data_IF_546519775829
#
_entry.id   IF_546519775829
#
_cell.length_a   1.000
_cell.length_b   1.000
_cell.length_c   1.000
_cell.angle_alpha   90.00
_cell.angle_beta   90.00
_cell.angle_gamma   90.00
#
_symmetry.space_group_name_H-M   'P 1'
#
loop_
_entity.id
_entity.type
_entity.pdbx_description
1 polymer ?
#
# COMPACT_ATOMS: atom_id res chain seq x y z
N UNK A 1 4.69 -22.47 -10.39
CA UNK A 1 3.83 -23.62 -9.56
C UNK A 1 3.24 -24.72 -10.08
N UNK A 2 3.51 -25.60 -10.48
CA UNK A 2 2.70 -26.65 -11.00
C UNK A 2 1.80 -27.01 -10.06
N UNK A 3 0.61 -26.85 -10.18
CA UNK A 3 -0.63 -27.22 -8.61
C UNK A 3 -1.19 -28.93 -9.22
N UNK A 4 -0.52 -29.68 -10.01
CA UNK A 4 -1.06 -30.68 -10.25
C UNK A 4 -0.56 -31.92 -9.42
N UNK A 5 -0.39 -31.94 -7.61
CA UNK A 5 -0.22 -32.49 -7.28
C UNK A 5 -1.29 -33.84 -6.28
N UNK A 6 -1.85 -34.73 -6.31
CA UNK A 6 -2.50 -35.56 -5.70
C UNK A 6 -2.57 -35.77 -4.47
N UNK A 7 -1.43 -34.80 -3.69
CA UNK A 7 -1.32 -35.06 -2.18
C UNK A 7 -1.42 -33.83 -1.82
N UNK A 8 -1.34 -32.91 -0.26
CA UNK A 8 -1.06 -32.05 0.23
C UNK A 8 0.25 -31.53 -0.35
N UNK A 9 1.41 -30.92 -1.05
CA UNK A 9 2.27 -30.00 -0.83
C UNK A 9 2.75 -29.41 0.09
N UNK A 10 4.15 -29.21 0.73
CA UNK A 10 4.56 -28.35 1.89
C UNK A 10 5.17 -27.59 1.60
N UNK A 11 5.45 -26.18 1.49
CA UNK A 11 6.04 -25.25 1.19
C UNK A 11 6.93 -24.52 2.37
N UNK A 12 7.77 -24.39 2.92
CA UNK A 12 8.42 -23.93 3.68
C UNK A 12 9.01 -22.35 3.42
N UNK A 13 8.98 -21.89 4.66
CA UNK A 13 9.25 -20.17 4.16
C UNK A 13 7.89 -19.89 3.46
N UNK A 14 6.97 -19.89 2.94
CA UNK A 14 6.50 -19.31 2.34
C UNK A 14 6.06 -17.69 2.80
N UNK A 15 5.87 -17.57 4.32
CA UNK A 15 5.67 -16.12 5.05
C UNK A 15 6.65 -15.92 5.92
N UNK A 16 7.32 -14.91 5.81
CA UNK A 16 7.90 -14.12 7.43
C UNK A 16 7.75 -13.07 7.80
N UNK A 17 7.31 -13.42 9.10
CA UNK A 17 6.80 -12.53 10.21
C UNK A 17 8.06 -11.36 10.67
N UNK A 18 8.54 -10.62 10.58
CA UNK A 18 9.29 -9.51 11.57
C UNK A 18 9.63 -8.45 11.41
N UNK A 19 10.04 -7.85 12.97
CA UNK A 19 9.66 -6.32 12.92
C UNK A 19 11.38 -5.59 12.65
N UNK A 20 10.80 -4.50 11.28
CA UNK A 20 12.05 -3.76 10.95
C UNK A 20 11.92 -2.31 11.40
N UNK A 21 13.61 -1.89 11.43
CA UNK A 21 13.57 -0.10 11.59
C UNK A 21 13.57 -0.06 10.39
N UNK A 22 13.31 0.74 9.83
CA UNK A 22 12.67 1.42 8.99
C UNK A 22 14.21 2.74 8.46
N UNK A 23 14.91 3.15 9.69
CA UNK A 23 15.75 4.08 9.15
C UNK A 23 15.55 5.46 9.57
N UNK A 24 13.90 5.90 9.82
CA UNK A 24 13.46 7.32 9.78
C UNK A 24 12.64 7.07 11.59
N UNK A 25 12.62 8.16 11.71
CA UNK A 25 11.50 7.95 12.72
C UNK A 25 10.40 8.51 12.11
N UNK A 26 9.33 7.48 12.78
CA UNK A 26 7.72 7.69 12.99
C UNK A 26 7.34 8.94 13.29
N UNK A 27 7.80 9.71 14.47
CA UNK A 27 7.55 11.63 14.73
C UNK A 27 9.20 12.04 15.30
N UNK A 28 9.37 12.95 15.13
CA UNK A 28 10.24 13.56 16.00
C UNK A 28 9.76 15.41 16.29
N UNK A 29 10.19 15.70 16.84
CA UNK A 29 10.11 17.56 17.16
C UNK A 29 11.28 17.63 18.14
N UNK A 30 11.46 18.87 18.06
CA UNK A 30 12.90 19.83 18.51
C UNK A 30 12.35 21.22 18.90
N UNK A 31 12.14 21.53 19.91
CA UNK A 31 12.03 22.99 20.50
C UNK A 31 13.32 23.47 20.15
N UNK A 32 13.45 24.69 19.89
CA UNK A 32 15.13 25.15 20.36
C UNK A 32 14.36 26.71 21.06
N UNK A 33 13.70 26.98 21.47
CA UNK A 33 13.20 28.33 21.97
C UNK A 33 13.57 28.63 23.45
N UNK A 34 14.27 29.20 23.78
CA UNK A 34 14.78 28.85 25.33
C UNK A 34 13.50 29.96 26.01
N UNK A 35 13.34 29.33 27.65
CA UNK A 35 13.88 28.55 28.38
C UNK A 35 13.88 27.02 27.61
N UNK A 36 12.64 26.81 26.81
CA UNK A 36 12.01 25.72 27.12
C UNK A 36 12.43 24.21 25.90
N UNK A 37 13.63 24.78 25.62
CA UNK A 37 14.31 23.90 24.70
C UNK A 37 14.31 22.26 24.60
N UNK A 38 14.11 21.19 24.09
CA UNK A 38 13.28 19.63 24.18
C UNK A 38 13.10 19.34 22.65
N UNK A 39 14.29 17.87 23.00
CA UNK A 39 13.64 16.88 21.63
C UNK A 39 12.61 15.67 22.03
N UNK A 40 11.73 15.82 21.60
CA UNK A 40 11.27 14.27 21.57
C UNK A 40 11.16 13.49 20.50
N UNK A 41 11.13 11.98 20.16
CA UNK A 41 11.54 10.81 19.17
C UNK A 41 11.02 9.90 19.81
N UNK A 42 10.69 8.97 18.02
CA UNK A 42 10.75 7.99 18.01
C UNK A 42 10.29 7.32 17.16
N UNK A 43 11.48 6.23 16.56
CA UNK A 43 12.13 5.45 15.63
C UNK A 43 10.71 4.51 14.88
N UNK A 44 10.24 4.46 13.90
CA UNK A 44 9.39 4.19 12.63
C UNK A 44 10.33 2.17 12.72
N UNK A 45 9.78 1.66 13.55
CA UNK A 45 9.55 0.42 14.10
C UNK A 45 8.42 -0.34 13.78
N UNK A 46 7.98 -1.42 12.09
CA UNK A 46 7.27 -1.92 11.66
C UNK A 46 7.28 -3.19 12.42
N UNK A 47 6.20 -3.92 12.14
CA UNK A 47 6.05 -5.40 12.01
C UNK A 47 5.77 -5.11 10.29
N UNK A 48 6.23 -6.47 9.77
CA UNK A 48 6.15 -7.03 8.44
C UNK A 48 5.98 -8.26 8.40
N UNK A 49 4.61 -8.50 7.30
CA UNK A 49 4.22 -9.75 6.99
C UNK A 49 4.44 -9.87 5.28
N UNK A 50 5.50 -10.55 5.30
CA UNK A 50 6.00 -10.98 3.61
C UNK A 50 5.56 -12.14 3.54
N UNK A 51 5.09 -12.33 1.88
CA UNK A 51 5.26 -13.82 0.93
C UNK A 51 5.82 -12.99 -0.75
N UNK A 52 6.80 -13.88 -0.64
CA UNK A 52 7.20 -14.14 -2.42
C UNK A 52 6.25 -15.05 -3.17
N UNK A 53 5.82 -14.43 -4.47
CA UNK A 53 4.76 -15.34 -5.37
C UNK A 53 5.69 -15.32 -6.53
N UNK A 54 6.33 -16.59 -7.20
CA UNK A 54 7.11 -16.82 -8.19
C UNK A 54 6.14 -17.62 -9.13
N UNK A 55 6.06 -16.74 -10.44
CA UNK A 55 5.00 -16.85 -11.34
C UNK A 55 5.49 -16.81 -12.63
N UNK A 56 6.05 -18.10 -13.19
CA UNK A 56 7.18 -17.95 -14.79
C UNK A 56 8.53 -17.24 -14.35
N UNK A 57 8.49 -16.10 -15.12
CA UNK A 57 9.99 -15.60 -15.05
C UNK A 57 9.51 -14.52 -13.62
N UNK A 58 8.57 -13.89 -13.17
CA UNK A 58 8.65 -13.14 -12.24
C UNK A 58 8.58 -13.09 -10.93
N UNK A 59 8.91 -12.81 -9.84
CA UNK A 59 8.99 -12.91 -8.44
C UNK A 59 8.31 -11.33 -7.81
N UNK A 60 6.92 -11.47 -7.47
CA UNK A 60 6.01 -10.43 -6.62
C UNK A 60 6.01 -10.41 -5.59
N UNK A 61 6.76 -9.68 -4.59
CA UNK A 61 6.85 -9.34 -3.17
C UNK A 61 5.62 -8.53 -2.78
N UNK A 62 5.06 -9.02 -1.61
CA UNK A 62 3.99 -8.84 -0.82
C UNK A 62 3.54 -8.71 0.21
N UNK A 63 4.23 -7.06 0.73
CA UNK A 63 4.48 -6.85 2.54
C UNK A 63 2.86 -6.49 2.97
N UNK A 64 2.48 -6.77 4.17
CA UNK A 64 1.24 -5.87 5.26
C UNK A 64 2.42 -5.56 6.22
N UNK A 65 2.60 -4.20 6.50
CA UNK A 65 3.25 -3.47 6.78
C UNK A 65 2.69 -2.87 8.28
N UNK A 66 2.65 -3.10 9.60
CA UNK A 66 1.57 -2.52 10.36
C UNK A 66 2.55 -1.63 11.12
N UNK A 67 2.31 -0.27 11.35
CA UNK A 67 2.89 0.85 12.04
C UNK A 67 2.06 1.14 13.17
N UNK A 68 2.93 1.73 14.41
CA UNK A 68 2.60 1.95 15.71
C UNK A 68 1.62 3.08 15.67
N UNK A 69 1.41 3.76 14.81
CA UNK A 69 0.57 5.01 14.56
C UNK A 69 -0.73 4.73 14.31
N UNK A 70 -1.31 3.05 13.79
CA UNK A 70 -2.07 2.41 13.88
C UNK A 70 -2.77 2.64 12.10
N UNK A 71 -1.18 2.86 11.33
CA UNK A 71 -1.30 2.86 9.91
C UNK A 71 -0.98 1.40 9.30
N UNK A 72 -1.75 0.70 8.05
CA UNK A 72 -1.55 -0.23 7.46
C UNK A 72 -1.30 -0.17 6.02
N UNK A 73 -0.09 -0.53 5.76
CA UNK A 73 0.70 -0.52 4.31
C UNK A 73 0.35 -1.96 3.71
N UNK A 74 -0.10 -1.92 2.35
CA UNK A 74 0.46 -2.99 1.84
C UNK A 74 1.24 -2.95 0.40
N UNK A 75 2.56 -3.54 0.20
CA UNK A 75 3.73 -2.68 -0.45
C UNK A 75 3.62 -3.91 -1.24
N UNK A 76 3.65 -3.63 -2.75
CA UNK A 76 3.24 -4.79 -3.95
C UNK A 76 5.09 -4.35 -4.56
N UNK A 77 5.82 -5.31 -4.83
CA UNK A 77 7.26 -4.88 -5.42
C UNK A 77 7.58 -6.16 -6.75
N UNK A 78 7.51 -6.04 -7.99
CA UNK A 78 8.40 -6.67 -9.26
C UNK A 78 9.65 -6.81 -8.94
N UNK A 79 10.12 -8.44 -9.37
CA UNK A 79 11.60 -8.26 -9.20
C UNK A 79 11.81 -9.36 -9.99
N UNK A 80 12.77 -10.55 -10.39
CA UNK A 80 13.08 -11.47 -11.13
C UNK A 80 13.04 -11.20 -12.55
N UNK A 81 13.32 -12.04 -13.40
CA UNK A 81 13.35 -11.84 -14.75
C UNK A 81 12.10 -11.70 -16.19
N UNK A 82 12.54 -10.51 -16.40
CA UNK A 82 11.61 -9.83 -17.47
C UNK A 82 10.95 -11.30 -18.94
N UNK A 83 9.96 -10.61 -19.17
CA UNK A 83 9.57 -11.38 -20.30
C UNK A 83 9.73 -11.09 -21.73
N UNK A 84 11.26 -11.62 -22.56
CA UNK A 84 12.01 -10.95 -23.52
C UNK A 84 10.97 -11.32 -24.66
N UNK A 85 11.44 -10.90 -26.06
CA UNK A 85 11.60 -11.37 -27.28
C UNK A 85 12.56 -11.14 -27.86
N UNK A 86 12.73 -11.62 -29.31
CA UNK A 86 13.99 -11.40 -30.05
C UNK A 86 13.80 -9.89 -30.59
N UNK A 87 15.03 -9.03 -30.43
CA UNK A 87 14.94 -7.71 -31.37
C UNK A 87 15.05 -7.70 -32.27
N UNK A 88 14.26 -6.76 -33.17
CA UNK A 88 13.99 -6.29 -35.04
C UNK A 88 14.04 -4.83 -34.75
N UNK A 89 14.83 -4.39 -35.21
CA UNK A 89 14.74 -2.64 -35.82
C UNK A 89 12.88 -2.30 -35.47
N UNK A 90 11.55 -2.69 -36.21
CA UNK A 90 10.45 -2.39 -36.38
C UNK A 90 10.09 -2.82 -34.46
N UNK A 91 10.81 -3.46 -34.13
CA UNK A 91 9.84 -3.59 -32.39
C UNK A 91 10.44 -2.35 -31.74
N UNK A 92 11.24 -1.45 -31.81
CA UNK A 92 11.34 -0.25 -31.05
C UNK A 92 10.57 0.84 -30.72
N UNK A 93 8.91 0.50 -31.52
CA UNK A 93 8.15 0.92 -30.85
C UNK A 93 7.59 0.27 -29.53
N UNK A 94 7.89 -0.60 -29.29
CA UNK A 94 7.36 -1.63 -28.30
C UNK A 94 8.83 -1.97 -26.99
N UNK A 95 9.53 -1.71 -27.22
CA UNK A 95 10.73 -1.54 -26.23
C UNK A 95 12.56 -1.17 -26.43
N UNK A 96 13.24 -1.51 -25.73
CA UNK A 96 14.73 -0.93 -26.12
C UNK A 96 15.03 -2.55 -26.80
N UNK A 97 15.90 -2.54 -27.49
CA UNK A 97 17.09 -3.39 -27.45
C UNK A 97 18.24 -3.71 -26.07
N UNK A 98 18.00 -4.34 -25.11
CA UNK A 98 18.88 -4.53 -24.13
C UNK A 98 20.03 -5.51 -24.10
N UNK A 99 19.99 -6.20 -24.82
CA UNK A 99 21.00 -7.00 -25.31
C UNK A 99 21.27 -7.27 -26.71
N UNK A 100 22.58 -8.00 -27.45
CA UNK A 100 22.42 -8.32 -28.97
C UNK A 100 20.96 -8.94 -29.80
N UNK A 101 20.59 -9.87 -29.06
CA UNK A 101 19.06 -10.20 -29.98
C UNK A 101 18.23 -9.95 -28.86
N UNK A 102 17.91 -9.02 -28.07
CA UNK A 102 17.23 -9.31 -26.88
C UNK A 102 16.06 -7.83 -27.18
N UNK A 103 15.40 -7.86 -26.95
CA UNK A 103 13.99 -6.46 -26.86
C UNK A 103 13.40 -6.55 -25.43
N UNK A 104 13.24 -5.96 -24.76
CA UNK A 104 12.78 -5.84 -23.49
C UNK A 104 11.02 -4.71 -23.38
N UNK A 105 10.78 -6.10 -23.61
CA UNK A 105 9.42 -5.96 -23.97
C UNK A 105 8.33 -4.65 -23.03
N UNK A 106 7.62 -3.75 -23.61
CA UNK A 106 6.86 -2.78 -22.75
C UNK A 106 5.99 -3.58 -22.52
N UNK A 107 5.39 -3.09 -21.05
CA UNK A 107 4.26 -4.03 -20.37
C UNK A 107 3.72 -2.90 -19.33
N UNK A 108 2.26 -3.56 -18.71
CA UNK A 108 2.13 -2.95 -17.60
C UNK A 108 1.60 -3.82 -16.47
N UNK A 109 2.33 -3.82 -15.40
CA UNK A 109 2.24 -4.24 -14.05
C UNK A 109 0.96 -3.75 -13.73
N UNK A 110 -0.44 -4.29 -13.57
CA UNK A 110 -1.65 -3.87 -12.38
C UNK A 110 -1.44 -4.75 -11.40
N UNK A 111 -2.26 -4.42 -10.26
CA UNK A 111 -2.68 -5.40 -8.79
C UNK A 111 -3.73 -4.83 -8.68
N UNK A 112 -4.95 -5.49 -8.09
CA UNK A 112 -5.70 -5.57 -7.32
C UNK A 112 -6.05 -5.71 -5.97
N UNK A 113 -6.59 -5.09 -5.37
CA UNK A 113 -6.50 -5.44 -3.47
C UNK A 113 -7.76 -5.17 -3.14
N UNK A 114 -8.64 -6.19 -2.45
CA UNK A 114 -9.81 -6.30 -2.06
C UNK A 114 -9.41 -5.98 -0.15
N UNK A 115 -9.75 -4.40 0.17
CA UNK A 115 -9.93 -3.80 1.27
C UNK A 115 -11.43 -3.90 1.74
N UNK A 116 -11.94 -4.59 2.60
CA UNK A 116 -13.27 -5.00 3.37
C UNK A 116 -12.92 -4.22 4.58
N UNK A 117 -13.46 -2.41 4.84
CA UNK A 117 -13.30 -2.57 5.82
C UNK A 117 -14.16 -1.89 6.76
N UNK A 118 -14.04 -2.25 8.27
CA UNK A 118 -15.15 -2.08 8.75
C UNK A 118 -14.74 -0.73 9.87
N UNK A 119 -14.96 0.40 9.69
CA UNK A 119 -14.50 0.99 10.66
C UNK A 119 -15.57 1.10 11.96
N UNK A 120 -15.20 0.69 12.68
CA UNK A 120 -15.97 0.76 13.54
C UNK A 120 -17.34 0.42 13.65
N UNK A 121 -17.32 -0.97 12.67
CA UNK A 121 -18.63 -1.97 12.68
C UNK A 121 -19.11 -1.88 11.23
N UNK A 122 -19.76 -2.25 10.30
CA UNK A 122 -20.00 -2.89 9.16
C UNK A 122 -20.80 -2.07 8.33
N UNK A 123 -21.30 -0.72 9.11
CA UNK A 123 -21.96 0.56 8.87
C UNK A 123 -21.49 1.58 8.26
N UNK A 124 -20.68 1.85 7.17
CA UNK A 124 -20.05 2.81 7.07
C UNK A 124 -20.59 3.65 5.45
N UNK A 125 -19.73 4.58 5.68
CA UNK A 125 -19.82 5.99 4.55
C UNK A 125 -18.48 6.05 4.10
N UNK A 126 -18.82 6.26 2.51
CA UNK A 126 -17.03 6.60 1.78
C UNK A 126 -17.64 8.05 1.38
N UNK A 127 -16.84 9.20 1.44
CA UNK A 127 -16.34 10.35 1.29
C UNK A 127 -15.16 10.89 1.04
N UNK A 128 -14.91 11.71 0.20
CA UNK A 128 -14.01 12.49 -0.33
C UNK A 128 -14.27 14.18 -0.14
N UNK A 129 -12.88 14.22 0.45
CA UNK A 129 -12.61 16.15 1.48
C UNK A 129 -11.49 16.31 -0.08
N UNK A 130 -12.40 17.05 -1.15
CA UNK A 130 -11.78 17.66 -2.06
C UNK A 130 -11.22 19.18 -1.16
N UNK A 131 -9.97 19.59 -2.43
CA UNK A 131 -8.76 20.50 -1.88
C UNK A 131 -9.47 21.17 -3.03
N UNK A 132 -9.81 22.68 -2.87
CA UNK A 132 -10.21 23.62 -3.79
C UNK A 132 -9.65 24.93 -3.33
N UNK A 133 -9.29 25.71 -4.27
CA UNK A 133 -8.73 27.28 -4.07
C UNK A 133 -10.13 27.97 -4.02
N UNK A 134 -9.92 28.54 -2.87
CA UNK A 134 -11.05 29.81 -2.52
C UNK A 134 -9.63 31.27 -2.88
N UNK A 135 -10.55 31.69 -3.80
CA UNK A 135 -10.39 33.44 -3.89
C UNK A 135 -11.12 34.12 -2.73
N UNK A 136 -11.03 35.02 -1.99
CA UNK A 136 -11.64 36.05 -0.66
C UNK A 136 -10.59 36.83 -0.50
N UNK A 137 -10.80 38.03 0.67
CA UNK A 137 -10.04 39.14 0.70
C UNK A 137 -9.71 38.69 2.52
N UNK A 138 -8.17 39.30 3.17
CA UNK A 138 -7.99 39.46 4.68
C UNK A 138 -9.24 40.14 4.98
N UNK A 139 -9.03 38.98 6.28
CA UNK A 139 -10.29 39.61 7.44
C UNK A 139 -10.00 40.55 7.78
N UNK A 140 -8.64 41.29 8.30
CA UNK A 140 -8.35 42.29 8.98
C UNK A 140 -8.06 43.57 7.67
N UNK A 141 -8.24 43.12 6.46
CA UNK A 141 -8.12 44.22 5.73
C UNK A 141 -9.36 43.76 4.00
N UNK A 142 -10.57 44.48 4.12
CA UNK A 142 -11.35 43.96 3.14
C UNK A 142 -10.43 44.27 1.52
N UNK A 143 -10.00 44.97 1.63
CA UNK A 143 -9.46 45.66 -0.11
C UNK A 143 -8.19 45.05 -0.50
N UNK A 144 -7.95 44.05 0.02
CA UNK A 144 -6.43 42.92 -0.09
C UNK A 144 -7.02 41.88 -0.39
N UNK A 145 -6.90 41.46 -1.61
CA UNK A 145 -7.47 39.65 -2.42
C UNK A 145 -6.86 38.86 -1.56
N UNK A 146 -6.89 37.98 -1.34
CA UNK A 146 -6.31 36.43 -0.90
C UNK A 146 -6.44 35.59 -1.38
N UNK A 147 -5.71 34.53 -1.59
CA UNK A 147 -6.50 33.28 -1.82
C UNK A 147 -5.66 32.13 -0.77
N UNK A 148 -6.48 30.92 -0.52
CA UNK A 148 -6.37 30.24 0.25
C UNK A 148 -7.03 28.97 -0.18
N UNK A 149 -6.58 27.71 0.30
CA UNK A 149 -7.15 26.87 0.47
C UNK A 149 -8.38 26.38 1.30
N UNK A 150 -9.18 25.83 0.78
CA UNK A 150 -10.28 25.41 1.46
C UNK A 150 -10.48 23.27 1.13
N UNK A 151 -11.29 22.81 1.79
CA UNK A 151 -11.42 21.61 1.53
C UNK A 151 -13.34 21.67 1.34
N UNK A 152 -13.94 20.55 0.51
CA UNK A 152 -15.51 20.71 0.32
C UNK A 152 -15.93 18.84 0.44
N UNK A 153 -16.84 18.56 1.00
CA UNK A 153 -16.99 17.55 1.43
C UNK A 153 -17.94 16.69 0.36
N UNK A 154 -17.73 15.38 -0.45
CA UNK A 154 -18.44 14.95 -1.37
C UNK A 154 -18.94 13.33 -0.80
N UNK A 155 -19.96 12.97 -0.25
CA UNK A 155 -20.64 12.08 -0.13
C UNK A 155 -20.78 11.10 -1.16
N UNK A 156 -20.50 10.18 -1.33
CA UNK A 156 -20.56 8.85 -2.56
C UNK A 156 -22.00 8.14 -2.14
N UNK A 157 -23.04 8.41 -2.55
CA UNK A 157 -24.49 8.02 -1.97
C UNK A 157 -24.80 6.48 -2.96
N UNK A 158 -24.26 6.13 -4.38
CA UNK A 158 -24.14 5.19 -5.03
C UNK A 158 -22.50 4.26 -5.51
N UNK A 159 -22.73 2.79 -5.85
CA UNK A 159 -21.36 2.58 -6.32
C UNK A 159 -20.88 3.46 -7.83
N UNK A 160 -21.50 3.85 -8.63
CA UNK A 160 -21.11 4.46 -9.78
C UNK A 160 -20.88 5.95 -9.42
N UNK A 161 -20.80 6.54 -8.05
CA UNK A 161 -20.46 7.90 -7.47
C UNK A 161 -19.06 7.87 -6.72
N UNK A 162 -19.07 6.27 -6.48
CA UNK A 162 -17.60 5.94 -5.88
C UNK A 162 -16.39 4.96 -6.72
N UNK A 163 -16.66 5.24 -7.90
CA UNK A 163 -15.46 4.93 -8.88
C UNK A 163 -14.69 6.14 -9.18
N UNK A 164 -13.81 5.72 -8.47
CA UNK A 164 -12.14 6.89 -9.02
C UNK A 164 -10.70 6.43 -9.62
N UNK A 165 -10.94 7.97 -11.03
CA UNK A 165 -9.63 7.73 -11.46
C UNK A 165 -8.98 8.79 -10.92
N UNK A 166 -7.57 8.85 -10.69
CA UNK A 166 -6.68 9.69 -10.25
C UNK A 166 -6.79 11.08 -11.10
N UNK A 167 -6.94 12.19 -10.33
CA UNK A 167 -6.96 13.38 -11.12
C UNK A 167 -5.95 14.26 -10.21
N UNK A 168 -4.97 14.42 -11.18
CA UNK A 168 -3.66 15.25 -10.39
C UNK A 168 -3.64 16.93 -10.62
N UNK A 169 -5.23 17.67 -11.01
CA UNK A 169 -5.77 18.62 -11.64
C UNK A 169 -7.08 18.84 -10.11
N UNK A 170 -7.54 17.91 -9.75
CA UNK A 170 -8.56 17.86 -9.04
C UNK A 170 -7.87 17.14 -7.49
N UNK A 171 -7.10 17.25 -6.80
CA UNK A 171 -6.87 16.79 -5.46
C UNK A 171 -8.08 16.22 -3.98
N UNK A 172 -7.56 15.03 -3.86
CA UNK A 172 -9.08 14.55 -3.07
C UNK A 172 -8.35 13.77 -1.95
N UNK A 173 -8.97 14.02 -0.80
CA UNK A 173 -9.01 12.71 0.15
C UNK A 173 -9.87 11.47 0.32
N UNK A 174 -9.44 9.80 0.21
CA UNK A 174 -10.88 9.28 0.58
C UNK A 174 -11.07 9.04 1.43
N UNK A 175 -12.06 9.06 2.39
CA UNK A 175 -12.42 8.94 3.49
C UNK A 175 -13.42 7.97 3.87
N UNK A 176 -13.33 7.33 4.98
CA UNK A 176 -14.16 5.72 5.39
C UNK A 176 -14.52 5.59 6.52
N UNK A 177 -15.70 6.01 6.75
CA UNK A 177 -16.26 5.93 8.21
C UNK A 177 -17.24 5.56 8.95
N UNK A 178 -17.84 5.89 10.11
CA UNK A 178 -19.09 5.23 10.56
C UNK A 178 -19.84 6.40 10.71
N UNK A 179 -21.33 6.56 10.33
CA UNK A 179 -21.29 8.10 10.84
C UNK A 179 -22.08 7.94 12.47
N UNK A 180 -22.26 6.74 12.82
CA UNK A 180 -23.03 6.76 14.19
C UNK A 180 -21.37 6.59 15.43
N UNK A 181 -20.53 6.57 14.96
CA UNK A 181 -19.19 6.86 15.54
C UNK A 181 -18.08 8.23 15.90
N UNK A 182 -18.57 8.66 16.38
CA UNK A 182 -17.74 10.04 16.67
C UNK A 182 -16.71 9.86 17.85
N UNK A 183 -15.58 10.73 17.25
CA UNK A 183 -15.00 10.88 19.09
C UNK A 183 -15.14 11.91 19.62
N UNK A 184 -13.92 12.43 20.87
CA UNK A 184 -14.87 13.54 21.81
C UNK A 184 -14.93 15.16 21.16
N UNK A 185 -14.15 14.98 19.98
CA UNK A 185 -14.56 16.40 19.46
C UNK A 185 -15.50 16.83 18.31
N UNK A 186 -16.84 15.93 18.04
CA UNK A 186 -17.68 15.78 17.15
C UNK A 186 -17.64 14.94 15.64
N UNK A 187 -15.96 14.86 15.35
CA UNK A 187 -15.38 14.19 14.49
C UNK A 187 -15.94 12.87 14.14
N UNK A 188 -16.28 12.10 12.74
CA UNK A 188 -16.35 10.68 12.79
C UNK A 188 -15.04 10.19 12.64
N UNK A 189 -14.89 9.13 13.66
CA UNK A 189 -13.60 8.15 13.39
C UNK A 189 -13.98 7.54 12.02
N UNK A 190 -12.88 7.76 11.18
CA UNK A 190 -12.56 7.24 9.72
C UNK A 190 -10.83 6.74 9.65
N UNK A 191 -10.92 6.18 8.23
CA UNK A 191 -9.62 5.73 7.54
C UNK A 191 -9.70 6.64 6.79
N UNK A 192 -8.28 6.74 6.04
CA UNK A 192 -8.28 7.46 5.09
C UNK A 192 -7.04 6.35 4.39
N UNK A 193 -7.91 6.26 2.66
CA UNK A 193 -7.15 4.98 2.09
C UNK A 193 -6.48 6.33 0.77
N UNK A 194 -4.65 5.90 0.82
CA UNK A 194 -4.42 6.72 0.01
C UNK A 194 -2.98 5.76 -0.55
N UNK A 195 -3.25 6.10 -1.58
CA UNK A 195 -2.20 4.82 -2.44
C UNK A 195 -1.23 5.76 -3.07
N UNK A 196 -0.22 5.00 -4.07
CA UNK A 196 1.28 4.94 -4.33
C UNK A 196 1.19 4.37 -5.44
N UNK A 197 1.61 4.71 -6.37
CA UNK A 197 1.72 4.31 -7.55
C UNK A 197 0.18 3.97 -8.72
N UNK A 198 0.05 4.66 -9.16
CA UNK A 198 -1.16 4.81 -9.86
C UNK A 198 -0.88 5.14 -11.68
N UNK A 199 -1.28 3.87 -12.33
CA UNK A 199 -0.98 4.25 -13.49
C UNK A 199 -2.44 3.79 -14.66
N UNK A 200 -2.87 4.09 -15.31
CA UNK A 200 -4.35 3.95 -16.09
C UNK A 200 -3.92 2.34 -17.25
N UNK A 201 -4.73 1.96 -17.14
CA UNK A 201 -4.69 0.88 -18.23
C UNK A 201 -5.19 1.59 -19.42
N UNK A 202 -4.66 1.36 -20.50
CA UNK A 202 -4.51 1.66 -21.72
C UNK A 202 -5.45 0.98 -22.65
N UNK A 203 -5.68 -0.37 -22.72
CA UNK A 203 -6.59 -1.09 -23.20
C UNK A 203 -8.08 -0.78 -23.29
N UNK A 204 -8.62 0.06 -24.66
CA UNK A 204 -9.89 0.17 -24.28
C UNK A 204 -11.40 -0.62 -23.66
N UNK A 205 -11.98 0.23 -23.05
CA UNK A 205 -13.14 -1.01 -22.57
C UNK A 205 -13.53 -1.82 -23.54
N UNK A 206 -14.13 -3.25 -22.89
CA UNK A 206 -14.86 -4.09 -23.53
C UNK A 206 -14.16 -4.65 -24.82
N UNK A 207 -12.83 -4.45 -25.36
CA UNK A 207 -12.26 -4.34 -26.21
C UNK A 207 -11.21 -5.85 -25.97
N UNK A 208 -11.79 -6.86 -26.13
CA UNK A 208 -11.19 -8.33 -26.79
C UNK A 208 -10.83 -9.08 -25.44
N UNK A 209 -9.80 -8.80 -24.33
CA UNK A 209 -9.64 -9.51 -23.52
C UNK A 209 -9.60 -8.87 -21.71
N UNK A 210 -10.17 -7.40 -21.73
CA UNK A 210 -10.27 -5.84 -21.33
C UNK A 210 -11.34 -6.73 -19.99
N UNK A 211 -12.56 -7.42 -20.89
CA UNK A 211 -13.10 -7.96 -19.82
C UNK A 211 -12.56 -8.66 -18.58
N UNK A 212 -11.86 -9.65 -18.63
CA UNK A 212 -10.79 -10.52 -17.68
C UNK A 212 -10.41 -9.27 -16.22
N UNK A 213 -10.37 -8.14 -16.89
CA UNK A 213 -9.36 -6.75 -16.05
C UNK A 213 -10.24 -6.22 -16.42
N UNK A 214 -11.55 -5.96 -15.97
CA UNK A 214 -12.62 -4.69 -15.81
C UNK A 214 -12.42 -4.14 -14.20
N UNK A 215 -11.69 -4.67 -13.44
CA UNK A 215 -11.15 -3.95 -11.93
C UNK A 215 -10.43 -2.78 -12.47
N UNK A 216 -9.50 -3.01 -13.69
CA UNK A 216 -8.36 -2.35 -14.24
C UNK A 216 -8.68 -0.69 -14.29
N UNK A 217 -9.84 -0.68 -14.45
CA UNK A 217 -10.38 0.73 -15.38
C UNK A 217 -10.12 1.68 -14.30
N UNK A 218 -10.22 1.53 -13.16
CA UNK A 218 -10.47 2.80 -12.23
C UNK A 218 -9.89 1.98 -10.95
N UNK A 219 -8.76 3.28 -10.22
CA UNK A 219 -8.31 3.00 -9.22
C UNK A 219 -8.41 2.96 -7.85
N UNK A 220 -9.86 3.11 -7.70
CA UNK A 220 -10.56 3.22 -6.78
C UNK A 220 -11.74 2.77 -7.26
N UNK A 221 -12.30 1.30 -6.83
CA UNK A 221 -13.96 1.00 -6.68
C UNK A 221 -14.44 0.46 -5.47
N UNK A 222 -16.12 1.59 -5.13
CA UNK A 222 -16.85 0.83 -3.80
C UNK A 222 -18.14 0.07 -4.15
N UNK A 223 -18.36 -1.11 -3.48
CA UNK A 223 -19.44 -1.74 -3.76
C UNK A 223 -20.03 -1.97 -2.32
N UNK A 224 -21.53 -2.15 -2.28
CA UNK A 224 -21.69 -3.16 -1.42
C UNK A 224 -21.33 -4.33 -1.01
N UNK A 225 -20.73 -5.07 0.25
CA UNK A 225 -20.23 -6.07 0.66
C UNK A 225 -21.58 -7.16 -0.20
N UNK A 226 -21.22 -8.16 -0.81
CA UNK A 226 -22.11 -9.31 -0.84
C UNK A 226 -20.88 -10.83 -1.16
N UNK A 227 -22.02 -12.02 -0.36
CA UNK A 227 -21.13 -13.05 -0.33
C UNK A 227 -20.18 -13.47 -1.79
N UNK A 228 -21.35 -13.45 -2.47
CA UNK A 228 -21.46 -13.68 -4.01
C UNK A 228 -19.94 -12.98 -4.81
N UNK A 229 -19.70 -12.03 -4.52
CA UNK A 229 -18.83 -10.94 -5.10
C UNK A 229 -17.60 -10.96 -3.96
N UNK A 230 -17.26 -12.47 -4.13
CA UNK A 230 -15.94 -12.86 -3.24
C UNK A 230 -14.71 -12.34 -3.82
N UNK A 231 -14.40 -12.46 -4.87
CA UNK A 231 -12.90 -12.15 -5.60
C UNK A 231 -13.69 -11.38 -6.78
N UNK A 232 -12.99 -10.12 -7.50
CA UNK A 232 -13.11 -9.64 -8.62
C UNK A 232 -12.19 -10.45 -9.30
N UNK A 233 -11.75 -11.73 -9.86
CA UNK A 233 -10.73 -12.41 -10.97
C UNK A 233 -11.61 -13.53 -10.44
N UNK A 234 -10.75 -15.02 -11.46
CA UNK A 234 -10.76 -16.24 -11.20
C UNK A 234 -9.37 -16.87 -11.72
N UNK A 235 -8.90 -18.10 -11.18
CA UNK A 235 -8.12 -18.79 -12.04
C UNK A 235 -8.31 -19.42 -13.45
N UNK A 236 -9.99 -18.91 -13.97
CA UNK A 236 -10.27 -19.23 -14.72
C UNK A 236 -10.22 -18.32 -15.95
N UNK A 237 -10.37 -16.68 -15.65
CA UNK A 237 -9.77 -15.86 -16.01
C UNK A 237 -8.84 -15.74 -17.50
N UNK A 238 -8.04 -16.17 -16.81
CA UNK A 238 -6.67 -16.85 -18.06
C UNK A 238 -7.35 -17.66 -19.56
N UNK A 239 -7.98 -18.60 -19.40
CA UNK A 239 -8.08 -19.30 -20.19
C UNK A 239 -9.28 -18.54 -20.72
N UNK A 240 -10.56 -17.93 -20.47
CA UNK A 240 -11.19 -17.47 -21.35
C UNK A 240 -11.44 -15.69 -20.78
N UNK A 241 -10.55 -15.16 -21.51
CA UNK A 241 -10.93 -13.71 -21.30
C UNK A 241 -11.73 -13.20 -21.96
N UNK A 242 -12.52 -13.45 -23.12
CA UNK A 242 -14.02 -12.77 -24.12
C UNK A 242 -15.21 -13.05 -23.34
N UNK A 243 -14.85 -14.07 -22.60
CA UNK A 243 -16.10 -14.27 -21.30
C UNK A 243 -15.87 -14.84 -20.17
N UNK A 244 -15.15 -13.93 -19.33
CA UNK A 244 -14.35 -14.63 -18.13
C UNK A 244 -15.57 -14.38 -16.94
N UNK A 245 -15.71 -15.94 -15.79
CA UNK A 245 -16.15 -16.30 -14.95
C UNK A 245 -16.46 -15.09 -13.63
N UNK A 246 -16.29 -14.44 -13.69
CA UNK A 246 -16.35 -12.95 -12.95
C UNK A 246 -15.77 -11.82 -13.51
N UNK A 247 -16.93 -10.87 -14.17
CA UNK A 247 -16.62 -9.76 -14.73
C UNK A 247 -16.87 -8.88 -13.71
N UNK A 248 -16.12 -7.48 -13.08
CA UNK A 248 -16.00 -7.01 -12.03
C UNK A 248 -16.91 -6.29 -12.49
N UNK A 249 -16.65 -5.49 -13.72
CA UNK A 249 -17.58 -4.29 -13.83
C UNK A 249 -19.57 -4.70 -13.73
N UNK A 250 -19.61 -5.66 -13.41
CA UNK A 250 -21.14 -6.20 -13.03
C UNK A 250 -21.41 -5.80 -11.07
N UNK A 251 -20.28 -5.70 -10.74
CA UNK A 251 -20.29 -5.47 -9.37
C UNK A 251 -21.29 -4.02 -8.39
N UNK A 252 -20.72 -2.97 -9.85
CA UNK A 252 -21.17 -1.91 -9.74
C UNK A 252 -21.96 -1.42 -10.55
N UNK A 253 -22.52 -2.23 -11.21
CA UNK A 253 -23.15 -2.16 -12.52
C UNK A 253 -24.96 -1.83 -12.48
N UNK A 254 -25.22 -2.56 -11.31
CA UNK A 254 -26.90 -2.61 -10.41
C UNK A 254 -26.71 -1.25 -9.99
N UNK A 255 -25.59 -0.39 -9.49
CA UNK A 255 -25.49 0.69 -8.69
C UNK A 255 -26.57 1.44 -7.68
N UNK A 256 -26.00 0.18 -6.68
CA UNK A 256 -26.49 -0.33 -5.25
C UNK A 256 -26.01 1.40 -4.51
N UNK A 257 -27.45 1.52 -3.44
CA UNK A 257 -26.70 2.75 -2.43
C UNK A 257 -25.94 2.06 -1.30
N UNK A 258 -24.52 3.05 -1.46
CA UNK A 258 -23.46 2.47 -0.52
C UNK A 258 -23.63 3.57 0.94
N UNK A 259 -24.82 4.21 1.18
CA UNK A 259 -24.71 5.09 2.50
C UNK A 259 -25.30 3.67 3.74
N UNK A 260 -24.39 4.17 5.01
CA UNK A 260 -24.70 3.15 5.89
C UNK A 260 -24.81 1.68 5.48
N UNK A 261 -23.65 1.16 4.58
CA UNK A 261 -23.22 -0.08 4.34
C UNK A 261 -22.45 -0.91 4.81
N UNK A 262 -21.96 -1.96 4.79
CA UNK A 262 -21.12 -3.05 4.36
C UNK A 262 -20.54 -2.69 3.28
N UNK A 263 -18.94 -2.04 3.15
CA UNK A 263 -18.46 -1.49 1.98
C UNK A 263 -16.97 -2.09 1.70
N UNK A 264 -16.87 -2.75 0.20
CA UNK A 264 -15.47 -3.54 -0.26
C UNK A 264 -15.40 -2.16 -0.65
N UNK A 265 -13.56 -1.68 -0.22
CA UNK A 265 -13.49 -1.31 -1.40
C UNK A 265 -12.49 -2.22 -2.40
N UNK A 266 -11.45 -1.57 -3.58
CA UNK A 266 -10.95 -2.45 -4.19
C UNK A 266 -10.25 -1.45 -5.29
N UNK A 267 -8.98 -1.56 -4.43
CA UNK A 267 -7.88 -0.71 -4.74
C UNK A 267 -6.93 -1.57 -6.32
N UNK A 268 -7.12 -0.21 -7.05
CA UNK A 268 -5.83 -0.82 -8.28
C UNK A 268 -4.93 0.10 -8.18
N UNK A 269 -3.49 -0.39 -8.53
CA UNK A 269 -2.45 -0.18 -8.57
C UNK A 269 -1.50 -0.63 -9.54
N UNK A 270 -0.32 0.63 -10.03
CA UNK A 270 -0.12 -0.04 -11.45
C UNK A 270 1.38 0.47 -12.00
N UNK A 271 2.47 0.46 -12.56
CA UNK A 271 2.74 0.90 -13.09
C UNK A 271 3.40 0.42 -14.71
N UNK A 272 3.46 1.32 -15.27
CA UNK A 272 4.36 0.88 -16.94
C UNK A 272 5.58 0.78 -16.90
N UNK A 273 6.17 -0.45 -17.68
CA UNK A 273 7.35 -0.62 -17.21
C UNK A 273 8.09 -1.19 -18.70
N UNK A 274 8.77 -0.56 -18.91
CA UNK A 274 9.29 -0.41 -20.81
C UNK A 274 11.18 -0.96 -20.14
N UNK A 275 11.47 -2.42 -20.03
CA UNK A 275 12.90 -2.91 -19.51
C UNK A 275 13.76 -2.34 -20.02
N UNK A 276 14.85 -1.96 -19.74
CA UNK A 276 16.32 -0.90 -19.91
C UNK A 276 17.57 -1.85 -19.25
N UNK A 277 18.66 -1.60 -19.87
CA UNK A 277 19.72 -2.50 -19.49
C UNK A 277 19.92 -3.11 -17.96
N UNK A 278 19.60 -1.97 -17.47
CA UNK A 278 19.78 -2.34 -15.31
C UNK A 278 18.55 -3.19 -14.80
N UNK A 279 17.93 -3.55 -16.06
CA UNK A 279 16.67 -5.02 -15.66
C UNK A 279 17.57 -6.33 -16.27
N UNK A 280 19.02 -6.30 -16.20
CA UNK A 280 19.53 -7.39 -16.47
C UNK A 280 20.03 -7.59 -15.61
N UNK A 281 20.76 -8.78 -14.96
CA UNK A 281 19.87 -9.84 -15.05
C UNK A 281 18.64 -9.99 -14.80
N UNK A 282 17.95 -9.19 -13.79
CA UNK A 282 17.05 -9.05 -12.74
C UNK A 282 16.32 -7.95 -12.56
N UNK A 283 15.21 -7.15 -12.77
CA UNK A 283 14.72 -6.64 -12.60
C UNK A 283 14.51 -5.75 -10.86
N UNK A 284 15.57 -4.55 -10.69
CA UNK A 284 15.55 -4.56 -9.44
C UNK A 284 14.22 -3.56 -8.90
N UNK A 285 13.97 -4.05 -7.26
CA UNK A 285 13.19 -3.33 -6.80
C UNK A 285 12.65 -1.87 -6.42
N UNK A 286 13.73 -1.42 -6.63
CA UNK A 286 14.61 0.34 -6.12
C UNK A 286 13.28 0.54 -6.92
N UNK A 287 12.84 2.06 -6.71
CA UNK A 287 12.19 3.00 -7.25
C UNK A 287 10.36 2.33 -7.56
N UNK A 288 10.36 0.89 -7.52
CA UNK A 288 9.31 -0.19 -8.64
C UNK A 288 8.48 -0.73 -7.10
N UNK A 289 8.65 0.00 -6.16
CA UNK A 289 7.15 -0.11 -5.27
C UNK A 289 5.96 0.62 -5.38
N UNK A 290 4.60 -0.11 -4.91
CA UNK A 290 3.58 0.34 -5.30
C UNK A 290 2.86 0.03 -3.73
N UNK A 291 2.22 1.35 -3.39
CA UNK A 291 1.91 0.72 -1.79
C UNK A 291 0.16 1.23 -1.92
N UNK A 292 -0.67 0.96 -1.25
CA UNK A 292 -1.65 1.16 -0.74
C UNK A 292 -1.42 1.10 0.86
N UNK A 293 -2.30 2.69 1.39
CA UNK A 293 -1.89 3.01 2.97
C UNK A 293 -3.75 3.14 3.07
N UNK A 294 -3.83 2.73 4.39
CA UNK A 294 -5.07 2.54 5.58
C UNK A 294 -4.66 3.13 6.60
N UNK A 295 -5.00 4.55 6.46
CA UNK A 295 -4.41 5.76 7.64
C UNK A 295 -5.42 6.06 8.52
N UNK A 296 -5.61 5.87 10.01
CA UNK A 296 -6.39 6.32 11.00
C UNK A 296 -6.45 7.87 10.80
N UNK A 297 -7.84 8.32 10.60
CA UNK A 297 -8.32 9.88 10.83
C UNK A 297 -9.41 10.15 11.36
N UNK A 298 -9.08 10.58 12.43
CA UNK A 298 -10.02 11.30 12.96
C UNK A 298 -10.37 9.87 13.85
N UNK A 299 -10.00 8.64 13.98
CA UNK A 299 -10.47 7.40 14.68
C UNK A 299 -9.70 7.38 16.12
N UNK A 300 -8.92 8.44 16.53
CA UNK A 300 -8.29 7.95 17.64
C UNK A 300 -8.27 9.47 18.15
N UNK A 301 -8.30 9.69 19.80
CA UNK A 301 -7.99 10.85 20.45
C UNK A 301 -6.83 11.57 20.22
N UNK A 302 -5.65 10.99 20.00
CA UNK A 302 -4.52 11.61 19.54
C UNK A 302 -3.90 10.57 18.84
N UNK A 303 -2.51 10.35 18.05
CA UNK A 303 -1.34 9.62 17.42
C UNK A 303 -1.40 7.90 18.62
N UNK A 304 -2.03 6.91 18.09
CA UNK A 304 -1.53 5.73 18.88
C UNK A 304 -0.40 5.23 19.82
N UNK A 305 0.74 5.67 18.56
CA UNK A 305 2.24 5.94 19.23
C UNK A 305 2.26 6.06 20.48
N UNK A 306 1.94 7.75 20.68
CA UNK A 306 1.95 8.07 22.04
C UNK A 306 2.38 7.24 22.96
N UNK A 307 1.56 6.60 23.04
CA UNK A 307 1.48 5.03 24.12
C UNK A 307 2.83 4.08 24.01
N UNK A 308 3.66 4.17 23.06
CA UNK A 308 4.80 3.49 22.67
C UNK A 308 6.24 4.14 23.78
N UNK A 309 6.72 2.82 24.42
CA UNK A 309 8.14 3.71 24.79
C UNK A 309 9.17 3.09 24.39
N UNK A 310 8.97 3.19 23.34
CA UNK A 310 10.52 3.20 22.61
C UNK A 310 10.36 5.12 22.35
N UNK A 311 9.57 5.81 22.73
CA UNK A 311 9.91 7.08 22.25
C UNK A 311 11.38 7.29 23.41
N UNK A 312 11.81 8.49 23.24
CA UNK A 312 13.00 9.20 23.62
C UNK A 312 12.22 10.67 23.59
N UNK A 313 12.29 10.95 25.11
CA UNK A 313 12.45 12.46 25.35
C UNK A 313 14.12 13.23 26.14
N UNK A 314 14.13 14.08 25.52
CA UNK A 314 15.40 14.75 26.10
C UNK A 314 14.69 16.44 26.58
N UNK A 315 15.59 16.64 27.76
CA UNK A 315 15.14 18.28 28.14
C UNK A 315 16.08 18.47 29.17
N UNK A 316 16.11 19.90 29.44
CA UNK A 316 17.57 20.05 30.40
C UNK A 316 17.24 19.54 31.43
N UNK A 317 18.02 19.67 32.67
CA UNK A 317 17.97 19.72 34.07
C UNK A 317 17.53 20.76 34.65
N UNK A 318 17.31 21.90 34.64
CA UNK A 318 17.06 23.11 34.02
C UNK A 318 16.72 24.19 33.25
N UNK A 319 15.65 24.39 32.68
CA UNK A 319 15.47 25.18 31.43
C UNK A 319 16.10 26.71 31.48
N UNK A 320 16.36 26.98 32.95
CA UNK A 320 17.09 28.39 33.13
C UNK A 320 18.40 28.27 33.03
N UNK A 321 19.59 26.97 33.28
CA UNK A 321 20.81 27.21 33.31
C UNK A 321 21.05 25.99 32.73
N UNK A 322 20.91 25.87 31.22
CA UNK A 322 21.50 24.61 30.05
C UNK A 322 22.64 23.90 30.92
N UNK A 323 23.52 24.78 31.81
CA UNK A 323 24.89 24.31 32.04
C UNK A 323 24.83 23.15 33.12
N UNK A 324 23.53 22.80 33.25
CA UNK A 324 23.15 21.77 34.14
C UNK A 324 23.04 20.27 33.85
N UNK A 325 23.02 20.37 32.51
CA UNK A 325 23.10 19.17 31.23
C UNK A 325 21.68 18.65 31.08
N UNK A 326 21.33 17.74 30.76
CA UNK A 326 20.01 16.96 30.25
C UNK A 326 19.19 16.02 30.98
N UNK A 327 18.48 15.30 30.90
CA UNK A 327 17.92 14.30 30.99
C UNK A 327 17.25 13.60 30.06
N UNK A 328 17.29 12.24 29.87
CA UNK A 328 16.86 11.55 29.03
C UNK A 328 15.98 10.50 29.62
N UNK A 329 15.04 10.94 29.02
CA UNK A 329 13.71 9.70 29.64
C UNK A 329 13.13 8.75 28.65
N UNK A 330 13.26 7.64 29.07
CA UNK A 330 13.28 6.19 27.89
C UNK A 330 11.91 5.06 28.06
N UNK A 331 10.78 5.73 29.20
CA UNK A 331 9.38 5.28 29.44
C UNK A 331 9.43 3.56 30.20
N UNK A 332 10.40 3.57 30.70
CA UNK A 332 11.08 2.65 31.99
C UNK A 332 11.92 1.47 30.51
N UNK A 333 12.17 2.00 29.34
CA UNK A 333 13.04 1.07 28.52
C UNK A 333 14.54 0.87 29.09
N UNK A 334 14.99 0.10 29.46
CA UNK A 334 16.62 -0.48 29.73
C UNK A 334 17.29 -0.79 28.62
N UNK A 335 18.91 0.09 28.60
CA UNK A 335 19.68 0.11 27.61
C UNK A 335 20.56 -1.28 28.08
N UNK A 336 20.03 -2.74 27.65
CA UNK A 336 20.47 -3.89 28.30
C UNK A 336 21.15 -4.05 27.10
N UNK A 337 22.36 -4.28 27.18
CA UNK A 337 23.56 -4.72 26.12
C UNK A 337 23.47 -6.34 25.96
N UNK A 338 22.99 -6.80 25.01
CA UNK A 338 23.03 -8.02 24.46
C UNK A 338 23.19 -8.43 23.27
N UNK A 339 24.47 -9.22 23.25
CA UNK A 339 24.92 -10.09 22.01
C UNK A 339 24.76 -11.24 21.70
N UNK A 340 23.68 -10.85 20.61
CA UNK A 340 22.97 -12.15 19.84
C UNK A 340 24.37 -12.65 19.56
N UNK A 341 24.41 -14.77 19.34
CA UNK A 341 25.22 -15.45 18.58
C UNK A 341 25.13 -15.14 17.21
N UNK A 342 26.37 -14.73 16.99
CA UNK A 342 26.69 -14.94 15.40
C UNK A 342 25.70 -16.02 14.75
N UNK A 343 24.67 -15.92 14.01
CA UNK A 343 23.97 -16.86 12.92
C UNK A 343 24.65 -16.24 11.70
N UNK A 344 24.76 -16.76 10.38
CA UNK A 344 24.98 -16.46 9.39
C UNK A 344 24.35 -17.18 8.48
N UNK A 345 24.00 -16.13 7.18
CA UNK A 345 22.81 -17.03 6.42
C UNK A 345 23.29 -18.27 5.82
N UNK A 346 24.69 -18.19 5.46
CA UNK A 346 25.15 -19.50 4.67
C UNK A 346 24.93 -20.73 5.90
N UNK A 347 25.18 -20.62 7.20
CA UNK A 347 25.65 -21.68 8.34
C UNK A 347 23.65 -21.98 8.27
N UNK A 348 22.75 -21.02 7.83
CA UNK A 348 21.52 -21.54 8.32
C UNK A 348 20.97 -22.25 6.78
N UNK A 349 21.59 -21.57 5.71
CA UNK A 349 21.11 -22.58 4.60
C UNK A 349 22.06 -23.95 4.36
N UNK A 350 23.34 -23.98 5.00
CA UNK A 350 23.75 -24.94 5.00
C UNK A 350 23.00 -26.42 5.84
N UNK A 351 22.32 -25.87 6.39
CA UNK A 351 21.58 -26.73 8.03
C UNK A 351 20.37 -26.68 7.01
N UNK A 352 19.91 -26.31 6.38
CA UNK A 352 18.03 -26.29 5.54
C UNK A 352 18.14 -25.75 4.39
N UNK A 353 19.04 -26.33 3.67
CA UNK A 353 19.42 -26.12 2.16
C UNK A 353 17.82 -25.99 0.97
N UNK A 354 16.94 -26.87 1.33
CA UNK A 354 15.36 -26.99 1.16
C UNK A 354 14.60 -25.90 1.43
N UNK A 355 15.23 -24.94 1.80
CA UNK A 355 14.04 -23.55 2.31
C UNK A 355 14.67 -22.52 1.08
N UNK A 356 15.51 -22.23 0.42
CA UNK A 356 15.84 -21.77 -1.11
C UNK A 356 15.91 -22.45 -2.09
N UNK A 357 16.35 -23.94 -2.14
CA UNK A 357 16.95 -24.66 -3.09
C UNK A 357 15.37 -25.32 -3.58
N UNK A 358 14.65 -25.47 -2.88
CA UNK A 358 13.21 -26.63 -2.83
C UNK A 358 13.37 -27.97 -3.10
N UNK A 359 15.16 -28.26 -3.28
CA UNK A 359 15.64 -29.42 -3.96
C UNK A 359 15.15 -30.87 -3.71
N UNK A 360 14.57 -31.19 -2.28
CA UNK A 360 14.13 -32.58 -1.65
C UNK A 360 12.14 -33.08 -1.96
N UNK A 361 11.61 -31.69 -2.78
CA UNK A 361 10.34 -31.97 -3.41
C UNK A 361 10.42 -32.99 -4.61
N UNK A 362 10.49 -34.25 -4.19
CA UNK A 362 10.66 -35.27 -5.50
C UNK A 362 9.34 -35.76 -6.19
N UNK A 363 9.06 -35.08 -7.29
CA UNK A 363 8.19 -35.54 -8.07
C UNK A 363 7.78 -37.24 -8.13
N UNK A 364 6.56 -37.38 -7.96
CA UNK A 364 6.14 -38.98 -7.91
C UNK A 364 6.43 -39.03 -9.57
N UNK A 365 7.30 -40.09 -9.69
CA UNK A 365 7.73 -40.52 -10.50
C UNK A 365 6.38 -41.39 -10.87
N UNK A 366 5.88 -40.97 -12.32
CA UNK A 366 4.72 -41.95 -13.03
C UNK A 366 5.76 -42.82 -13.54
#
# INVERSE_FOLDING_TARGET
MNQHAAEPGRYDAVFCLFEHNNGYPLRRHLEYSKPLGYYGGMLDSVLTLRSALVVGNYDYIIDFIFHQNGALETRLMSTGYIQSNVFRDVERLYGFRIEENILGNLHHHIFHLKADLDVGGRSNRYETLNFERMDTHLTWNASLPYSQTKFSTSLKRKEQDALYDFDFEHPKDHIVYNNANENKWGEKRAYRIHLSGMSKNLIPEGLYNEKAISWARNQIAVTKQKDEEFCSSSNYAMQDTLDPVVDFSKFYADNEKIIDKDLVFWLTLGLHHIPHTEDLPVTPTAGNHLTAFLLPYNYFLECPSMGSRDAIFVGYNDPKDPTKGVRVERNGNSRNQCITPKSTLEEDLEKNPDQVLESRRQQPTL
#
